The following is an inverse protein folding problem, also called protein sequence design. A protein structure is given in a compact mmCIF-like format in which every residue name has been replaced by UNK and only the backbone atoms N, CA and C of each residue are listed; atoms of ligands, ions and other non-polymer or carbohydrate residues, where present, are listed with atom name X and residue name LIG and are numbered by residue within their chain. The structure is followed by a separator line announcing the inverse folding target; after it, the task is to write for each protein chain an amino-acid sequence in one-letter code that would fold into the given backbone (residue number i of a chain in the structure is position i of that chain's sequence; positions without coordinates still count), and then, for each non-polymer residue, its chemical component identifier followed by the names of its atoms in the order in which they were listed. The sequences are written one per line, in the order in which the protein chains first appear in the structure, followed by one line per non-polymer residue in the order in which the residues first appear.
data_IF_181668788151
#
_entry.id   IF_181668788151
#
_cell.length_a   1.000
_cell.length_b   1.000
_cell.length_c   1.000
_cell.angle_alpha   90.00
_cell.angle_beta   90.00
_cell.angle_gamma   90.00
#
_symmetry.space_group_name_H-M   'P 1'
#
loop_
_entity.id
_entity.type
_entity.pdbx_description
1 polymer ?
#
# COMPACT_ATOMS: atom_id res chain seq x y z
N UNK A 1 36.88 62.68 -13.84
CA UNK A 1 37.15 61.55 -13.86
C UNK A 1 36.31 60.68 -13.38
N UNK A 2 35.30 60.49 -13.96
CA UNK A 2 33.84 60.15 -13.20
C UNK A 2 34.40 58.35 -13.23
N UNK A 3 34.32 57.47 -12.17
CA UNK A 3 34.48 56.43 -11.45
C UNK A 3 33.05 55.60 -11.74
N UNK A 4 32.51 54.66 -12.87
CA UNK A 4 31.23 54.05 -13.10
C UNK A 4 31.59 52.74 -12.56
N UNK A 5 30.77 52.31 -10.86
CA UNK A 5 30.57 51.09 -10.71
C UNK A 5 29.67 50.46 -11.61
N UNK A 6 30.10 49.28 -12.02
CA UNK A 6 29.13 48.44 -12.76
C UNK A 6 28.75 47.76 -11.21
N UNK A 7 27.73 47.69 -10.71
CA UNK A 7 27.06 46.66 -9.97
C UNK A 7 26.66 45.37 -10.96
N UNK A 8 27.19 44.44 -10.97
CA UNK A 8 26.94 43.18 -11.28
C UNK A 8 25.82 42.44 -10.64
N UNK A 9 24.59 42.31 -11.14
CA UNK A 9 23.25 41.31 -10.18
C UNK A 9 23.55 39.98 -10.38
N UNK A 10 23.85 39.05 -9.41
CA UNK A 10 23.91 37.67 -9.68
C UNK A 10 22.40 37.13 -9.43
N UNK A 11 21.79 36.80 -10.48
CA UNK A 11 20.60 36.15 -10.51
C UNK A 11 21.40 34.87 -10.41
N UNK A 12 20.99 34.58 -8.90
CA UNK A 12 21.25 33.28 -8.62
C UNK A 12 19.58 32.92 -9.39
N UNK A 13 19.58 31.53 -10.83
CA UNK A 13 18.56 31.21 -11.07
C UNK A 13 18.39 29.99 -10.09
N UNK A 14 17.79 29.86 -8.73
CA UNK A 14 16.86 28.84 -8.47
C UNK A 14 16.32 27.80 -9.16
N UNK A 15 17.27 26.98 -10.26
CA UNK A 15 16.92 25.90 -10.61
C UNK A 15 16.31 24.89 -9.48
N UNK A 16 15.05 25.03 -9.52
CA UNK A 16 13.63 24.53 -8.90
C UNK A 16 14.03 22.80 -9.81
N UNK A 17 14.85 21.95 -9.53
CA UNK A 17 15.07 20.89 -10.07
C UNK A 17 13.70 19.74 -9.88
N UNK A 18 12.59 19.50 -10.91
CA UNK A 18 10.96 19.21 -10.32
C UNK A 18 11.77 18.00 -9.34
N UNK A 19 11.06 17.79 -8.52
CA UNK A 19 11.16 16.73 -7.82
C UNK A 19 10.75 15.56 -8.31
N UNK A 20 11.78 14.32 -8.76
CA UNK A 20 11.24 13.52 -9.25
C UNK A 20 9.97 12.60 -8.15
N UNK A 21 9.13 12.05 -8.80
CA UNK A 21 8.42 11.46 -8.09
C UNK A 21 8.68 10.18 -7.69
N UNK A 22 9.11 10.06 -6.65
CA UNK A 22 9.76 8.74 -6.22
C UNK A 22 8.67 7.94 -5.89
N UNK A 23 9.17 6.48 -6.34
CA UNK A 23 8.33 5.17 -5.96
C UNK A 23 8.88 4.69 -5.19
N UNK A 24 7.97 4.36 -3.91
CA UNK A 24 7.87 3.94 -2.54
C UNK A 24 7.08 2.58 -2.49
N UNK A 25 8.49 1.42 -2.46
CA UNK A 25 7.70 -0.14 -2.66
C UNK A 25 7.44 -0.83 -0.93
N UNK A 26 6.52 -1.23 -0.65
CA UNK A 26 6.34 -1.79 0.71
C UNK A 26 6.60 -3.43 0.05
N UNK A 27 7.10 -4.12 0.21
CA UNK A 27 7.29 -5.69 0.37
C UNK A 27 7.18 -6.41 1.60
N UNK A 28 6.05 -7.21 1.82
CA UNK A 28 5.21 -8.01 2.61
C UNK A 28 5.91 -9.17 2.33
N UNK A 29 6.26 -9.78 3.09
CA UNK A 29 7.19 -11.07 3.01
C UNK A 29 6.42 -12.47 3.55
N UNK A 30 6.44 -13.76 2.83
CA UNK A 30 5.66 -14.77 3.48
C UNK A 30 5.89 -15.09 4.87
N UNK A 31 5.45 -16.25 5.50
CA UNK A 31 5.80 -16.66 6.93
C UNK A 31 7.06 -17.03 7.11
N UNK A 32 7.90 -17.37 6.55
CA UNK A 32 9.45 -17.38 7.25
C UNK A 32 10.20 -16.69 6.43
N UNK A 33 9.44 -15.57 5.87
CA UNK A 33 10.35 -14.23 5.26
C UNK A 33 11.00 -14.35 4.18
N UNK A 34 12.14 -14.20 3.75
CA UNK A 34 13.00 -13.92 3.23
C UNK A 34 13.95 -15.61 2.77
N UNK A 35 13.54 -16.49 3.72
CA UNK A 35 14.71 -17.72 3.69
C UNK A 35 13.37 -18.72 2.83
N UNK A 36 12.34 -18.16 3.07
CA UNK A 36 10.83 -19.03 2.40
C UNK A 36 11.10 -18.64 0.98
N UNK A 37 11.59 -17.41 0.82
CA UNK A 37 11.50 -16.59 -0.88
C UNK A 37 12.58 -16.54 -1.38
N UNK A 38 13.60 -17.10 -1.54
CA UNK A 38 14.82 -16.66 -2.16
C UNK A 38 14.47 -15.42 -3.59
N UNK A 39 13.91 -16.03 -4.67
CA UNK A 39 13.37 -15.28 -5.58
C UNK A 39 12.89 -13.59 -5.58
N UNK A 40 12.34 -14.19 -4.47
CA UNK A 40 11.99 -12.63 -4.22
C UNK A 40 13.00 -11.56 -3.17
N UNK A 41 13.35 -12.38 -2.30
CA UNK A 41 14.81 -11.63 -1.72
C UNK A 41 15.36 -10.82 -2.56
N UNK A 42 16.12 -11.74 -3.97
CA UNK A 42 16.95 -11.47 -5.11
C UNK A 42 16.54 -10.32 -6.22
N UNK A 43 14.77 -10.60 -6.30
CA UNK A 43 14.07 -9.46 -6.79
C UNK A 43 14.04 -8.32 -6.11
N UNK A 44 13.88 -8.38 -4.60
CA UNK A 44 13.46 -6.97 -3.92
C UNK A 44 15.23 -5.90 -3.87
N UNK A 45 15.96 -7.39 -3.62
CA UNK A 45 17.79 -7.00 -4.38
C UNK A 45 18.07 -6.12 -5.40
N UNK A 46 17.02 -6.21 -6.75
CA UNK A 46 17.35 -5.76 -7.73
C UNK A 46 16.38 -4.31 -8.10
N UNK A 47 15.40 -4.54 -7.63
CA UNK A 47 14.46 -2.76 -6.81
C UNK A 47 15.25 -1.50 -6.63
N UNK A 48 16.00 -2.40 -5.30
CA UNK A 48 16.78 -1.54 -4.55
C UNK A 48 17.86 -0.77 -5.60
N UNK A 49 18.24 -1.39 -6.25
CA UNK A 49 19.24 -0.65 -6.96
C UNK A 49 18.90 0.47 -8.13
N UNK A 50 17.33 -0.01 -8.20
CA UNK A 50 16.85 1.42 -9.45
C UNK A 50 17.23 2.58 -8.74
N UNK A 51 17.07 3.73 -10.01
CA UNK A 51 17.06 4.84 -9.62
C UNK A 51 15.32 5.40 -9.14
N UNK A 52 15.61 6.56 -7.66
CA UNK A 52 14.40 6.93 -7.90
C UNK A 52 12.95 5.96 -6.97
N UNK A 53 13.53 4.50 -6.89
CA UNK A 53 13.02 3.94 -6.17
C UNK A 53 13.15 3.35 -4.85
N UNK A 54 12.13 3.69 -3.53
CA UNK A 54 12.62 3.16 -2.09
C UNK A 54 12.03 1.94 -1.72
N UNK A 55 12.86 0.92 -1.56
CA UNK A 55 12.51 -0.26 -1.10
C UNK A 55 12.54 -0.52 0.46
N UNK A 56 10.97 -0.60 0.92
CA UNK A 56 11.61 -1.49 2.60
C UNK A 56 10.49 -2.33 2.59
N UNK A 57 11.23 -3.71 3.33
CA UNK A 57 10.63 -4.71 3.28
C UNK A 57 9.92 -5.54 4.64
N UNK A 58 9.27 -5.81 5.27
CA UNK A 58 8.22 -5.93 6.41
C UNK A 58 7.82 -7.40 6.36
N UNK A 59 7.83 -7.93 7.67
CA UNK A 59 7.44 -9.36 7.77
C UNK A 59 5.72 -9.07 7.82
N UNK A 60 4.94 -10.49 7.16
CA UNK A 60 3.78 -10.00 7.04
C UNK A 60 2.97 -9.44 8.20
N UNK A 61 3.35 -10.02 9.45
CA UNK A 61 3.10 -9.21 10.46
C UNK A 61 2.65 -7.77 10.73
N UNK A 62 4.01 -7.68 9.85
CA UNK A 62 4.38 -6.29 10.54
C UNK A 62 3.55 -5.06 9.36
N UNK A 63 2.52 -5.22 8.48
CA UNK A 63 1.65 -4.58 8.40
C UNK A 63 0.81 -3.57 8.33
N UNK A 64 1.27 -2.91 10.09
CA UNK A 64 0.85 -1.58 10.55
C UNK A 64 1.87 -0.85 10.53
N UNK A 65 3.22 -1.30 10.57
CA UNK A 65 4.20 -0.26 10.20
C UNK A 65 4.51 0.14 8.59
N UNK A 66 4.11 -0.69 7.78
CA UNK A 66 3.74 -0.42 6.58
C UNK A 66 2.53 1.00 6.08
N UNK A 67 1.82 0.37 7.03
CA UNK A 67 0.64 1.45 7.06
C UNK A 67 1.33 2.79 7.63
N UNK A 68 1.74 2.76 8.45
CA UNK A 68 2.24 4.28 9.02
C UNK A 68 3.39 4.86 7.76
N UNK A 69 4.11 4.02 7.66
CA UNK A 69 5.66 4.08 6.63
C UNK A 69 4.43 4.95 5.33
N UNK A 70 3.47 4.60 4.85
CA UNK A 70 2.52 4.97 3.62
C UNK A 70 2.13 6.24 3.92
N UNK A 71 1.23 6.06 4.72
CA UNK A 71 0.64 7.20 5.36
C UNK A 71 1.78 8.84 5.64
N UNK A 72 2.82 8.59 5.61
CA UNK A 72 4.05 9.47 6.07
C UNK A 72 4.56 9.77 4.79
N UNK A 73 4.42 8.85 3.47
CA UNK A 73 4.88 9.60 2.40
C UNK A 73 4.69 11.04 1.98
N UNK A 74 5.67 11.56 1.28
CA UNK A 74 5.41 12.61 1.17
C UNK A 74 4.26 12.90 -0.28
N UNK A 75 3.81 14.10 -0.67
CA UNK A 75 2.68 14.08 -1.77
C UNK A 75 3.56 14.19 -2.95
N UNK A 76 2.72 13.41 -4.29
CA UNK A 76 3.36 13.24 -5.43
C UNK A 76 4.40 11.48 -5.09
N UNK A 77 4.30 10.64 -4.04
CA UNK A 77 4.96 9.99 -4.09
C UNK A 77 4.43 8.84 -4.53
N UNK A 78 4.73 8.22 -5.73
CA UNK A 78 3.76 6.81 -6.08
C UNK A 78 3.78 5.39 -4.86
N UNK A 79 2.80 4.63 -4.36
CA UNK A 79 2.81 3.77 -3.78
C UNK A 79 2.31 2.27 -4.12
N UNK A 80 3.42 1.52 -4.05
CA UNK A 80 3.36 0.29 -4.63
C UNK A 80 3.61 -1.11 -3.73
N UNK A 81 2.45 -1.38 -3.23
CA UNK A 81 2.49 -2.63 -2.67
C UNK A 81 2.95 -4.26 -2.81
N UNK A 82 4.20 -4.66 -2.63
CA UNK A 82 3.79 -6.10 -3.06
C UNK A 82 4.32 -7.25 -2.11
N UNK A 83 3.15 -7.97 -2.00
CA UNK A 83 2.79 -8.97 -1.05
C UNK A 83 3.10 -10.32 -1.53
N UNK A 84 3.63 -11.57 -1.02
CA UNK A 84 3.88 -12.81 -1.10
C UNK A 84 2.74 -13.95 0.07
N UNK A 85 2.31 -14.64 -0.52
CA UNK A 85 1.68 -15.74 0.54
C UNK A 85 0.91 -15.04 1.28
N UNK A 86 1.41 -14.73 2.10
CA UNK A 86 0.49 -14.78 3.81
C UNK A 86 1.00 -12.76 3.50
N UNK A 87 1.94 -12.03 3.02
CA UNK A 87 1.96 -11.12 2.75
C UNK A 87 1.14 -10.62 2.04
N UNK A 88 0.92 -11.49 0.42
CA UNK A 88 -0.61 -10.89 0.18
C UNK A 88 -1.85 -10.99 0.30
N UNK A 89 -2.14 -11.81 1.47
CA UNK A 89 -3.40 -11.74 2.05
C UNK A 89 -3.13 -10.63 3.30
N UNK A 90 -2.02 -10.26 3.86
CA UNK A 90 -2.04 -8.63 4.74
C UNK A 90 -1.94 -7.75 3.66
N UNK A 91 -1.76 -7.44 2.41
CA UNK A 91 -1.32 -6.21 1.76
C UNK A 91 -2.64 -5.49 1.44
N UNK A 92 -4.01 -6.90 1.40
CA UNK A 92 -5.36 -6.22 2.00
C UNK A 92 -5.40 -5.38 2.77
N UNK A 93 -5.06 -5.98 4.25
CA UNK A 93 -5.21 -5.23 5.35
C UNK A 93 -4.09 -3.49 5.13
N UNK A 94 -2.75 -4.15 4.71
CA UNK A 94 -2.42 -2.44 4.46
C UNK A 94 -3.41 -1.83 3.06
N UNK A 95 -4.52 -2.15 2.44
CA UNK A 95 -4.69 -1.64 1.51
C UNK A 95 -6.25 -1.04 2.32
N UNK A 96 -6.99 -1.36 3.41
CA UNK A 96 -7.73 -1.06 4.44
C UNK A 96 -7.66 0.08 5.00
N UNK A 97 -6.27 0.31 5.68
CA UNK A 97 -5.85 1.33 6.88
C UNK A 97 -5.26 2.04 6.26
N UNK A 98 -4.46 2.06 5.05
CA UNK A 98 -3.95 3.53 4.30
C UNK A 98 -4.56 4.26 3.62
N UNK A 99 -3.71 5.78 4.01
CA UNK A 99 -4.68 6.91 3.17
C UNK A 99 -5.00 6.44 1.37
N UNK A 100 -4.46 5.96 1.05
CA UNK A 100 -4.23 5.91 -0.70
C UNK A 100 -3.12 4.80 -1.02
N UNK A 101 -3.19 3.96 -2.41
CA UNK A 101 -2.19 3.08 -2.67
C UNK A 101 -2.34 3.09 -4.61
N UNK A 102 -1.33 3.47 -4.76
CA UNK A 102 -1.24 3.00 -6.28
C UNK A 102 -1.51 1.65 -7.03
N UNK A 103 -0.65 1.54 -6.39
CA UNK A 103 -0.66 -0.24 -6.68
C UNK A 103 -0.48 -0.92 -6.21
N UNK A 104 -1.39 -2.79 -5.74
CA UNK A 104 -0.67 -3.33 -5.27
C UNK A 104 -1.03 -4.84 -6.12
N UNK A 105 0.24 -5.62 -5.74
CA UNK A 105 0.35 -7.02 -6.87
C UNK A 105 0.68 -8.10 -5.67
N UNK A 106 -0.40 -8.73 -5.59
CA UNK A 106 -1.00 -9.60 -4.07
C UNK A 106 0.02 -11.08 -5.42
N UNK A 107 0.95 -11.67 -4.55
CA UNK A 107 1.71 -12.98 -5.09
C UNK A 107 1.00 -14.00 -4.72
N UNK A 108 0.13 -15.03 -5.32
CA UNK A 108 -0.34 -16.46 -4.39
C UNK A 108 -0.72 -15.94 -3.41
N UNK A 109 -1.52 -15.27 -3.03
CA UNK A 109 -2.10 -15.49 -1.25
C UNK A 109 -2.60 -16.92 -0.99
N UNK A 110 -2.26 -16.93 0.62
CA UNK A 110 -1.80 -17.83 1.24
C UNK A 110 -3.67 -18.60 1.85
N UNK A 111 -3.80 -19.35 1.79
CA UNK A 111 -5.47 -20.12 2.16
C UNK A 111 -5.55 -20.07 3.69
N UNK A 112 -4.65 -19.63 4.52
CA UNK A 112 -3.65 -20.35 6.36
C UNK A 112 -4.50 -18.72 6.97
N UNK A 113 -5.18 -17.88 6.08
CA UNK A 113 -5.75 -16.48 7.08
C UNK A 113 -7.32 -16.04 6.07
N UNK A 114 -8.10 -15.86 7.27
CA UNK A 114 -9.08 -14.82 6.78
C UNK A 114 -9.17 -14.26 5.61
N UNK A 115 -9.80 -14.45 4.13
CA UNK A 115 -10.36 -13.85 3.62
C UNK A 115 -11.07 -12.48 3.66
N UNK A 116 -9.85 -11.35 3.82
CA UNK A 116 -10.29 -10.19 4.48
C UNK A 116 -10.83 -9.17 3.33
N UNK A 117 -12.52 -8.75 2.89
CA UNK A 117 -12.42 -8.42 1.58
C UNK A 117 -11.77 -6.76 1.66
N UNK A 118 -11.25 -6.98 0.44
CA UNK A 118 -10.99 -5.03 -0.13
C UNK A 118 -11.64 -4.33 0.22
N UNK A 119 -11.58 -3.48 0.78
CA UNK A 119 -12.46 -1.97 1.36
C UNK A 119 -11.88 -0.73 1.19
N UNK A 120 -10.35 -0.47 1.03
CA UNK A 120 -9.40 0.32 1.07
C UNK A 120 -9.66 0.90 -0.42
N UNK A 121 -8.96 1.81 -0.41
CA UNK A 121 -8.82 3.20 -1.35
C UNK A 121 -7.32 2.49 -2.33
N UNK A 122 -7.51 1.91 -3.37
CA UNK A 122 -6.52 1.32 -4.28
C UNK A 122 -6.68 1.54 -5.50
N UNK A 123 -5.92 2.21 -6.16
CA UNK A 123 -5.50 2.62 -7.43
C UNK A 123 -6.01 1.20 -8.71
N UNK A 124 -5.39 0.36 -8.42
CA UNK A 124 -5.14 -1.27 -8.84
C UNK A 124 -4.41 -2.07 -8.23
N UNK A 125 -5.29 -3.29 -8.75
CA UNK A 125 -5.07 -4.14 -7.76
C UNK A 125 -4.82 -5.55 -8.63
N UNK A 126 -3.49 -6.40 -8.86
CA UNK A 126 -3.57 -7.68 -9.77
C UNK A 126 -2.98 -8.86 -8.56
N UNK A 127 -3.39 -9.76 -9.00
CA UNK A 127 -3.54 -11.17 -7.94
C UNK A 127 -2.86 -12.50 -9.07
N UNK A 128 -1.73 -12.04 -8.74
CA UNK A 128 -1.08 -13.48 -9.38
C UNK A 128 -1.38 -15.11 -8.40
N UNK A 129 -2.48 -15.90 -9.08
CA UNK A 129 -2.44 -16.94 -8.20
C UNK A 129 -2.28 -18.34 -9.48
N UNK A 130 -1.96 -19.39 -8.43
CA UNK A 130 -2.11 -20.66 -8.76
C UNK A 130 -3.64 -21.71 -8.99
N UNK A 131 -4.12 -21.71 -9.84
CA UNK A 131 -5.17 -22.79 -9.83
C UNK A 131 -5.30 -24.39 -9.42
N UNK A 132 -4.19 -24.55 -9.75
CA UNK A 132 -3.92 -26.43 -9.09
C UNK A 132 -3.08 -25.95 -7.61
N UNK A 133 -4.19 -26.61 -7.11
CA UNK A 133 -3.75 -27.20 -5.10
C UNK A 133 -2.56 -27.70 -5.23
N UNK A 134 -1.95 -28.71 -6.23
CA UNK A 134 -1.02 -29.77 -5.73
C UNK A 134 0.34 -29.07 -6.42
N UNK A 135 0.37 -28.12 -6.67
CA UNK A 135 1.79 -27.15 -7.40
C UNK A 135 1.82 -26.21 -6.37
N UNK A 136 0.90 -26.23 -5.02
CA UNK A 136 1.27 -24.92 -4.06
C UNK A 136 1.19 -25.63 -2.86
N UNK A 137 1.61 -26.45 -2.41
CA UNK A 137 1.84 -27.43 -1.19
C UNK A 137 0.71 -27.52 -0.52
N UNK A 138 -0.37 -28.13 -1.51
CA UNK A 138 -1.98 -28.12 -0.69
C UNK A 138 -2.71 -27.02 -0.97
N UNK A 139 -2.60 -26.23 -1.31
CA UNK A 139 -3.16 -25.21 -1.72
C UNK A 139 -2.82 -23.79 -1.12
N UNK A 140 -1.57 -23.37 -0.50
CA UNK A 140 -1.05 -22.56 -0.17
C UNK A 140 -0.95 -21.16 -0.65
N UNK A 141 -1.06 -21.40 -1.66
CA UNK A 141 -1.35 -19.96 -2.91
C UNK A 141 -2.40 -20.19 -4.01
N UNK A 142 -3.46 -20.61 -3.79
CA UNK A 142 -4.77 -20.78 -4.28
C UNK A 142 -5.73 -19.76 -4.08
N UNK A 143 -5.53 -19.23 -2.60
CA UNK A 143 -6.74 -18.23 -2.06
C UNK A 143 -7.06 -17.25 -3.03
N UNK A 144 -8.09 -16.74 -3.35
CA UNK A 144 -8.46 -15.41 -4.41
C UNK A 144 -8.80 -14.77 -3.57
N UNK A 145 -8.54 -13.24 -3.47
CA UNK A 145 -8.52 -12.38 -2.94
C UNK A 145 -10.03 -11.47 -3.34
N UNK A 146 -10.75 -11.49 -2.55
CA UNK A 146 -12.10 -10.62 -2.45
C UNK A 146 -12.39 -9.19 -2.27
N UNK A 147 -12.64 -8.77 -3.40
CA UNK A 147 -12.53 -7.04 -3.66
C UNK A 147 -13.29 -6.77 -5.55
N UNK A 148 -13.71 -5.64 -5.28
CA UNK A 148 -14.14 -4.79 -6.69
C UNK A 148 -12.82 -4.36 -7.45
N UNK A 149 -12.66 -4.86 -8.58
CA UNK A 149 -11.79 -4.68 -9.78
C UNK A 149 -10.10 -5.40 -9.25
N UNK A 150 -10.66 -6.21 -8.92
CA UNK A 150 -9.21 -6.98 -9.16
C UNK A 150 -8.75 -7.50 -9.92
N UNK A 151 -7.77 -7.69 -10.72
CA UNK A 151 -7.22 -7.78 -12.01
C UNK A 151 -6.78 -9.50 -11.97
N UNK A 152 -7.09 -10.88 -12.24
CA UNK A 152 -6.66 -12.16 -12.12
C UNK A 152 -5.74 -12.29 -12.89
N UNK A 153 -4.24 -12.62 -12.75
CA UNK A 153 -3.59 -13.42 -14.07
C UNK A 153 -3.25 -15.04 -13.36
N UNK A 154 -3.41 -15.84 -14.06
CA UNK A 154 -3.05 -17.34 -13.73
C UNK A 154 -1.35 -17.26 -13.76
N UNK A 155 -1.06 -17.99 -13.46
CA UNK A 155 0.73 -18.71 -12.97
C UNK A 155 0.21 -20.15 -12.59
N UNK A 156 1.27 -21.01 -13.72
CA UNK A 156 0.98 -22.73 -13.13
C UNK A 156 2.68 -22.40 -12.57
N UNK A 157 3.30 -21.73 -11.88
CA UNK A 157 4.54 -22.22 -11.03
C UNK A 157 4.15 -22.69 -9.78
N UNK A 158 5.33 -22.99 -9.06
CA UNK A 158 4.91 -23.73 -7.65
C UNK A 158 5.03 -22.12 -6.97
N UNK A 159 4.27 -23.09 -5.69
CA UNK A 159 3.96 -21.60 -4.35
C UNK A 159 5.70 -20.82 -4.61
N UNK A 160 6.81 -21.81 -4.32
CA UNK A 160 8.31 -21.39 -4.41
C UNK A 160 8.75 -20.73 -5.53
N UNK A 161 8.50 -21.52 -6.98
CA UNK A 161 8.76 -20.77 -7.84
C UNK A 161 8.44 -19.53 -8.19
N UNK A 162 7.22 -19.18 -7.42
CA UNK A 162 6.06 -18.11 -8.22
C UNK A 162 7.41 -16.84 -7.86
N UNK A 163 8.40 -16.58 -7.06
CA UNK A 163 8.71 -14.81 -7.26
C UNK A 163 10.00 -15.35 -8.12
N UNK A 164 10.62 -16.57 -8.76
CA UNK A 164 11.27 -16.39 -10.15
C UNK A 164 10.77 -15.95 -11.35
N UNK A 165 9.72 -16.33 -11.17
CA UNK A 165 8.91 -16.22 -12.84
C UNK A 165 8.97 -14.66 -13.29
N UNK A 166 9.86 -14.57 -14.22
CA UNK A 166 9.83 -13.38 -15.23
C UNK A 166 8.51 -12.68 -15.69
N UNK A 167 7.43 -13.11 -15.61
CA UNK A 167 6.25 -12.57 -15.42
C UNK A 167 5.62 -11.45 -14.79
N UNK A 168 6.02 -12.20 -13.39
CA UNK A 168 5.73 -11.87 -12.43
C UNK A 168 6.84 -10.44 -12.25
N UNK A 169 8.11 -10.15 -12.18
CA UNK A 169 9.38 -9.53 -12.61
C UNK A 169 8.99 -8.27 -13.28
N UNK A 170 8.24 -8.97 -14.45
CA UNK A 170 8.05 -8.02 -15.80
C UNK A 170 6.92 -6.51 -15.47
N UNK A 171 5.95 -7.78 -14.82
CA UNK A 171 4.77 -6.91 -14.10
C UNK A 171 5.21 -5.67 -13.19
N UNK A 172 5.68 -6.47 -12.36
CA UNK A 172 6.16 -5.20 -10.98
C UNK A 172 6.89 -4.12 -11.76
N UNK A 173 8.27 -4.30 -12.93
CA UNK A 173 9.15 -3.54 -13.59
C UNK A 173 8.18 -2.94 -14.06
N UNK A 174 7.04 -2.83 -14.79
CA UNK A 174 5.99 -2.19 -15.80
C UNK A 174 5.12 -1.22 -15.20
N UNK A 175 4.61 -1.91 -13.89
CA UNK A 175 4.31 -1.26 -12.61
C UNK A 175 4.80 -0.20 -12.32
N UNK A 176 6.33 -0.12 -12.16
CA UNK A 176 6.58 1.16 -11.95
C UNK A 176 6.97 2.30 -12.70
N UNK A 177 7.12 1.64 -13.69
CA UNK A 177 7.79 2.88 -15.19
C UNK A 177 6.06 3.26 -15.44
N UNK A 178 4.88 2.92 -15.36
CA UNK A 178 3.93 3.54 -15.31
C UNK A 178 3.87 4.25 -14.61
N UNK A 179 4.03 4.15 -13.05
CA UNK A 179 3.88 4.80 -12.01
C UNK A 179 4.66 6.36 -11.91
N UNK A 180 6.18 6.26 -12.07
CA UNK A 180 7.05 6.96 -13.07
C UNK A 180 6.42 7.61 -13.86
N UNK A 181 6.08 7.21 -14.70
CA UNK A 181 5.44 8.15 -16.37
C UNK A 181 3.80 8.46 -15.80
N UNK A 182 3.31 8.84 -15.05
CA UNK A 182 2.03 9.44 -14.34
C UNK A 182 2.19 10.60 -13.51
N UNK A 183 2.12 11.78 -13.83
CA UNK A 183 1.81 12.86 -12.88
C UNK A 183 0.51 12.33 -12.20
N UNK A 184 0.64 12.40 -11.03
CA UNK A 184 -0.46 12.04 -9.58
C UNK A 184 -1.63 12.77 -10.05
N UNK A 185 -2.86 12.39 -10.40
CA UNK A 185 -4.04 13.45 -11.16
C UNK A 185 -4.53 13.86 -9.74
N UNK A 186 -4.63 15.50 -10.19
CA UNK A 186 -5.15 16.27 -9.10
C UNK A 186 -6.66 15.98 -8.23
N UNK A 187 -7.20 14.70 -8.15
CA UNK A 187 -8.24 13.71 -8.06
C UNK A 187 -7.59 13.10 -6.67
N UNK A 188 -6.39 12.26 -6.84
CA UNK A 188 -5.61 11.72 -6.28
C UNK A 188 -4.81 12.49 -4.70
N UNK A 189 -4.30 14.04 -5.42
CA UNK A 189 -3.74 14.96 -4.15
C UNK A 189 -5.06 15.30 -3.43
N UNK A 190 -6.07 15.65 -4.01
CA UNK A 190 -7.23 16.25 -3.29
C UNK A 190 -7.62 14.79 -1.99
N UNK A 191 -7.66 13.64 -3.17
CA UNK A 191 -8.17 12.54 -1.54
C UNK A 191 -7.21 12.22 -0.47
N UNK A 192 -6.21 12.79 -0.92
CA UNK A 192 -4.86 12.35 -0.06
C UNK A 192 -4.83 13.83 1.16
N UNK A 193 -5.00 15.19 0.91
CA UNK A 193 -5.50 15.93 1.42
C UNK A 193 -6.78 15.75 2.35
N UNK A 194 -7.70 15.34 1.87
CA UNK A 194 -9.21 15.58 2.30
C UNK A 194 -8.80 13.96 3.21
N UNK A 195 -8.32 12.87 3.22
CA UNK A 195 -8.08 12.59 4.47
C UNK A 195 -6.78 12.34 5.58
N UNK A 196 -5.96 13.43 5.34
CA UNK A 196 -4.99 14.05 6.26
C UNK A 196 -5.95 15.19 7.36
N UNK A 197 -7.17 15.51 6.90
CA UNK A 197 -7.65 16.53 8.04
C UNK A 197 -8.52 15.62 8.86
N UNK A 198 -8.07 15.81 10.16
CA UNK A 198 -8.16 15.35 11.41
C UNK A 198 -9.48 14.86 11.63
N UNK A 199 -10.39 13.66 11.32
CA UNK A 199 -11.57 13.41 11.45
C UNK A 199 -11.93 14.13 12.78
N UNK A 200 -13.21 14.74 13.02
CA UNK A 200 -13.60 15.62 14.08
C UNK A 200 -14.03 13.99 14.66
N UNK A 201 -13.51 14.33 16.10
CA UNK A 201 -14.37 13.02 16.86
C UNK A 201 -15.30 12.58 16.80
N UNK A 202 -15.93 11.75 16.95
CA UNK A 202 -17.26 11.51 16.59
C UNK A 202 -18.15 11.75 18.16
N UNK A 203 -19.08 12.43 18.10
CA UNK A 203 -19.84 13.36 18.88
C UNK A 203 -20.18 12.68 19.90
N UNK A 204 -19.15 12.82 21.44
CA UNK A 204 -19.61 11.75 22.73
C UNK A 204 -21.09 11.77 22.34
N UNK A 205 -21.16 10.66 23.31
CA UNK A 205 -22.25 9.89 23.31
C UNK A 205 -23.19 11.26 24.48
N UNK A 206 -24.07 11.74 23.91
CA UNK A 206 -25.25 13.16 24.65
C UNK A 206 -25.40 12.43 25.98
N UNK A 207 -24.70 12.87 27.08
CA UNK A 207 -25.32 12.69 28.51
C UNK A 207 -26.38 12.00 28.56
N UNK A 208 -27.06 10.98 29.43
CA UNK A 208 -28.54 10.63 29.65
C UNK A 208 -29.42 11.92 29.70
N UNK A 209 -30.14 12.21 29.44
CA UNK A 209 -31.11 13.39 30.07
C UNK A 209 -31.48 12.82 31.83
N UNK A 210 -31.49 13.51 32.96
CA UNK A 210 -32.04 13.02 34.24
C UNK A 210 -33.44 12.54 33.94
N UNK A 211 -33.94 11.28 34.32
CA UNK A 211 -35.32 10.69 34.46
C UNK A 211 -35.87 11.69 35.65
N UNK A 212 -36.46 12.39 35.39
CA UNK A 212 -37.46 13.08 36.71
C UNK A 212 -38.80 12.15 36.58
N UNK A 213 -38.41 10.58 37.63
CA UNK A 213 -39.69 9.92 37.69
C UNK A 213 -40.14 10.68 39.00
N UNK A 214 -41.26 10.91 38.60
CA UNK A 214 -42.54 11.71 39.71
C UNK A 214 -42.68 10.09 40.64
N UNK A 215 -41.99 9.98 41.77
CA UNK A 215 -42.95 9.31 42.63
C UNK A 215 -44.48 9.72 42.77
N UNK A 216 -44.96 9.02 42.92
CA UNK A 216 -46.66 8.73 43.67
C UNK A 216 -46.83 8.27 44.66
N UNK A 217 -47.00 9.03 45.41
CA UNK A 217 -47.87 8.45 47.21
C UNK A 217 -48.90 7.88 46.77
N UNK A 218 -48.67 6.56 47.08
CA UNK A 218 -49.78 5.26 47.57
C UNK A 218 -50.61 5.86 48.67
N UNK A 219 -51.36 6.08 48.29
CA UNK A 219 -52.78 6.01 49.47
C UNK A 219 -53.15 4.72 50.05
N UNK A 220 -53.04 4.90 51.43
CA UNK A 220 -53.64 3.89 52.40
C UNK A 220 -54.92 3.85 52.28
N UNK A 221 -55.83 2.82 52.15
CA UNK A 221 -56.60 2.35 53.09
C UNK A 221 -56.55 1.01 53.69
#
# INVERSE_FOLDING_TARGET
MQKRSIALALCCSLVCSPAWATTFIGVLWPLFGPLAAPGLAEFVAELQSMPDVEVITYWHTEWPSLVDDINHQSAGTHILVIGYSLGANNAVLVANNANYIDSIIALQPSIFTSNTPLTGNVGKIVEIYNPNPWMTFGGMGSQKLIGANIEYIVNNNSHLGAPFNPEFRNLVKSEIARLSAEQLPDTAQAQIAKASQPTKPPNSPESPKPYHGMLQPAARR
#
